data_IF_825808713476
#
_entry.id   IF_825808713476
#
_cell.length_a   1.000
_cell.length_b   1.000
_cell.length_c   1.000
_cell.angle_alpha   90.00
_cell.angle_beta   90.00
_cell.angle_gamma   90.00
#
_symmetry.space_group_name_H-M   'P 1'
#
loop_
_entity.id
_entity.type
_entity.pdbx_description
1 polymer ?
#
# COMPACT_ATOMS: atom_id res chain seq x y z
N UNK A 1 -2.18 -19.86 -12.89
CA UNK A 1 -0.94 -19.70 -11.48
C UNK A 1 -2.15 -20.78 -10.27
N UNK A 2 -3.05 -19.91 -9.77
CA UNK A 2 -4.26 -20.09 -8.84
C UNK A 2 -4.31 -21.80 -9.74
N UNK A 3 -5.13 -21.76 -10.86
CA UNK A 3 -5.67 -23.06 -11.66
C UNK A 3 -4.82 -24.17 -11.74
N UNK A 4 -3.84 -23.87 -11.73
CA UNK A 4 -2.45 -24.97 -11.69
C UNK A 4 -1.92 -25.48 -10.65
N UNK A 5 -2.38 -25.21 -9.58
CA UNK A 5 -2.28 -25.62 -8.09
C UNK A 5 -3.35 -26.63 -7.31
N UNK A 6 -4.05 -26.99 -8.70
CA UNK A 6 -4.55 -28.10 -8.09
C UNK A 6 -6.69 -27.81 -7.93
N UNK A 7 -6.86 -26.96 -9.16
CA UNK A 7 -8.21 -26.65 -8.61
C UNK A 7 -9.40 -26.16 -7.61
N UNK A 8 -8.52 -26.47 -6.51
CA UNK A 8 -9.32 -25.95 -5.53
C UNK A 8 -9.54 -24.13 -5.15
N UNK A 9 -10.60 -23.83 -4.56
CA UNK A 9 -10.05 -22.44 -4.24
C UNK A 9 -9.10 -22.30 -3.03
N UNK A 10 -8.47 -21.27 -2.81
CA UNK A 10 -7.09 -21.10 -2.49
C UNK A 10 -7.60 -20.09 -1.14
N UNK A 11 -6.43 -19.93 -0.03
CA UNK A 11 -6.94 -18.79 0.92
C UNK A 11 -5.70 -17.58 0.30
N UNK A 12 -6.20 -16.61 -0.55
CA UNK A 12 -5.51 -15.36 -1.16
C UNK A 12 -5.32 -14.24 -0.31
N UNK A 13 -3.73 -14.36 -0.20
CA UNK A 13 -3.35 -12.65 1.03
C UNK A 13 -2.52 -11.58 -0.60
N UNK A 14 -2.66 -10.83 -0.48
CA UNK A 14 -2.22 -9.50 -1.24
C UNK A 14 -1.81 -8.77 -0.16
N UNK A 15 -0.76 -8.02 -0.38
CA UNK A 15 -0.05 -7.05 0.03
C UNK A 15 0.19 -5.84 -1.02
N UNK A 16 0.28 -4.51 -0.84
CA UNK A 16 -0.10 -3.36 -1.49
C UNK A 16 -0.97 -3.40 -2.88
N UNK A 17 -0.04 -3.16 -4.05
CA UNK A 17 -0.55 -3.55 -5.33
C UNK A 17 -0.87 -4.82 -5.73
N UNK A 18 -0.54 -6.27 -4.96
CA UNK A 18 -0.84 -7.12 -4.84
C UNK A 18 -2.39 -6.96 -3.63
N UNK A 19 -2.70 -6.36 -3.21
CA UNK A 19 -4.04 -6.18 -2.41
C UNK A 19 -4.99 -5.65 -3.61
N UNK A 20 -5.11 -4.82 -4.36
CA UNK A 20 -5.82 -4.57 -5.67
C UNK A 20 -5.81 -5.82 -6.22
N UNK A 21 -4.68 -6.57 -7.20
CA UNK A 21 -5.03 -7.42 -7.56
C UNK A 21 -5.79 -8.69 -7.38
N UNK A 22 -5.38 -9.21 -6.11
CA UNK A 22 -5.78 -10.26 -5.27
C UNK A 22 -8.07 -9.63 -5.22
N UNK A 23 -7.80 -8.58 -4.57
CA UNK A 23 -9.24 -8.64 -4.62
C UNK A 23 -10.08 -8.28 -5.87
N UNK A 24 -9.21 -7.82 -6.83
CA UNK A 24 -9.51 -8.32 -8.73
C UNK A 24 -9.94 -9.68 -8.79
N UNK A 25 -9.29 -10.35 -8.56
CA UNK A 25 -9.12 -11.86 -8.66
C UNK A 25 -10.28 -12.05 -7.81
N UNK A 26 -10.53 -11.90 -6.71
CA UNK A 26 -11.64 -12.56 -5.91
C UNK A 26 -13.10 -11.54 -6.32
N UNK A 27 -13.16 -10.88 -6.99
CA UNK A 27 -14.02 -10.28 -7.71
C UNK A 27 -14.68 -11.11 -8.94
N UNK A 28 -13.59 -11.12 -9.85
CA UNK A 28 -13.62 -11.52 -11.19
C UNK A 28 -13.98 -13.30 -11.19
N UNK A 29 -12.99 -13.56 -10.37
CA UNK A 29 -13.13 -15.19 -10.27
C UNK A 29 -12.79 -15.43 -8.80
N UNK A 30 -14.77 -15.45 -8.13
CA UNK A 30 -14.84 -15.95 -7.05
C UNK A 30 -14.76 -17.42 -6.30
N UNK A 31 -14.75 -18.24 -7.76
CA UNK A 31 -14.76 -19.50 -7.48
C UNK A 31 -13.23 -19.65 -7.49
N UNK A 32 -12.24 -19.09 -7.02
CA UNK A 32 -10.61 -19.42 -7.22
C UNK A 32 -10.35 -19.13 -5.41
N UNK A 33 -11.45 -18.19 -5.22
CA UNK A 33 -11.17 -18.10 -3.78
C UNK A 33 -11.93 -18.18 -2.43
N UNK A 34 -11.03 -19.08 -1.67
CA UNK A 34 -11.88 -19.54 -0.12
C UNK A 34 -11.97 -18.19 0.85
N UNK A 35 -10.79 -17.32 0.78
CA UNK A 35 -10.71 -16.67 1.67
C UNK A 35 -9.76 -15.73 1.10
N UNK A 36 -9.87 -14.06 1.57
CA UNK A 36 -8.91 -12.89 1.29
C UNK A 36 -8.50 -12.27 2.71
N UNK A 37 -7.44 -11.81 2.39
CA UNK A 37 -6.53 -11.17 3.27
C UNK A 37 -5.73 -9.96 2.60
N UNK A 38 -6.07 -8.76 2.63
CA UNK A 38 -5.67 -7.16 1.91
C UNK A 38 -4.93 -6.75 2.94
N UNK A 39 -3.45 -6.95 2.96
CA UNK A 39 -2.74 -6.18 3.35
C UNK A 39 -2.38 -4.38 2.70
N UNK A 40 -2.41 -3.79 3.44
CA UNK A 40 -2.46 -2.23 3.14
C UNK A 40 -3.22 -1.96 1.23
N UNK A 41 -4.04 -2.24 1.35
CA UNK A 41 -5.13 -2.24 0.20
C UNK A 41 -5.35 -0.58 -0.35
N UNK A 42 -5.99 -0.68 -1.13
CA UNK A 42 -6.19 1.11 -1.89
C UNK A 42 -7.69 0.64 -2.95
N UNK A 43 -8.80 0.91 -2.87
CA UNK A 43 -9.64 0.78 -3.86
C UNK A 43 -9.77 1.45 -5.14
N UNK A 44 -9.06 2.75 -5.00
CA UNK A 44 -8.47 3.85 -6.18
C UNK A 44 -7.36 4.50 -5.86
N UNK A 45 -6.56 5.32 -6.27
CA UNK A 45 -6.04 5.91 -5.92
C UNK A 45 -6.91 7.38 -5.54
N UNK A 46 -6.08 8.07 -4.42
CA UNK A 46 -6.73 9.40 -4.39
C UNK A 46 -5.36 9.93 -4.36
N UNK A 47 -5.96 11.67 -4.33
CA UNK A 47 -4.93 12.40 -4.68
C UNK A 47 -3.09 12.40 -4.21
N UNK A 48 -3.18 11.74 -2.89
CA UNK A 48 -2.24 11.72 -1.81
C UNK A 48 -1.18 10.51 -2.73
N UNK A 49 -1.93 9.43 -3.31
CA UNK A 49 -1.41 7.84 -3.62
C UNK A 49 -0.86 8.62 -4.78
N UNK A 50 -1.43 9.09 -6.06
CA UNK A 50 -1.12 9.81 -7.00
C UNK A 50 -0.10 10.87 -7.07
N UNK A 51 0.21 11.51 -5.95
CA UNK A 51 1.22 12.73 -5.98
C UNK A 51 2.68 11.82 -5.51
N UNK A 52 2.03 10.35 -4.23
CA UNK A 52 3.38 9.50 -3.83
C UNK A 52 3.97 8.53 -5.30
N UNK A 53 2.87 8.02 -6.00
CA UNK A 53 3.32 7.16 -7.08
C UNK A 53 3.93 8.41 -8.57
N UNK A 54 3.47 9.25 -8.61
CA UNK A 54 4.47 10.49 -9.72
C UNK A 54 5.77 10.82 -9.02
N UNK A 55 5.85 10.84 -7.56
CA UNK A 55 7.49 10.72 -7.42
C UNK A 55 8.07 9.71 -7.72
N UNK A 56 7.77 8.57 -7.39
CA UNK A 56 8.29 7.00 -7.52
C UNK A 56 8.71 7.27 -8.92
N UNK A 57 7.65 6.98 -9.80
CA UNK A 57 8.01 7.59 -11.95
C UNK A 57 8.93 8.45 -11.78
N UNK A 58 9.15 9.70 -11.08
CA UNK A 58 10.22 10.46 -11.20
C UNK A 58 11.66 10.26 -11.24
N UNK A 59 11.73 9.65 -9.94
CA UNK A 59 12.89 9.26 -9.60
C UNK A 59 13.50 8.13 -10.23
N UNK A 60 12.64 6.92 -10.22
CA UNK A 60 12.68 6.12 -11.53
C UNK A 60 13.34 6.22 -12.86
N UNK A 61 12.24 7.25 -13.35
CA UNK A 61 12.93 7.83 -14.82
C UNK A 61 14.15 9.01 -14.63
N UNK A 62 14.74 9.37 -13.36
CA UNK A 62 16.03 9.99 -13.70
C UNK A 62 17.08 9.00 -13.10
N UNK A 63 17.06 7.90 -13.47
CA UNK A 63 17.64 6.63 -12.48
C UNK A 63 17.94 6.40 -10.97
N UNK A 64 17.80 7.54 -10.55
CA UNK A 64 18.30 7.97 -9.20
C UNK A 64 17.60 6.79 -8.00
N UNK A 65 18.48 5.69 -8.16
CA UNK A 65 18.48 4.63 -7.07
C UNK A 65 18.15 4.86 -5.73
N UNK A 66 19.23 5.56 -5.29
CA UNK A 66 19.34 5.69 -3.67
C UNK A 66 18.23 6.42 -3.49
N UNK A 67 17.86 7.71 -4.11
CA UNK A 67 16.35 8.56 -3.52
C UNK A 67 15.49 7.58 -3.66
N UNK A 68 15.25 6.52 -4.89
CA UNK A 68 13.96 5.94 -4.97
C UNK A 68 13.78 5.25 -4.02
N UNK A 69 15.06 4.28 -3.20
CA UNK A 69 14.90 3.35 -2.37
C UNK A 69 14.89 4.05 -0.77
N UNK A 70 15.38 5.08 -0.31
CA UNK A 70 15.16 6.00 0.69
C UNK A 70 13.87 6.56 0.75
N UNK A 71 13.50 7.12 -0.18
CA UNK A 71 11.93 7.26 -0.12
C UNK A 71 10.78 6.28 -0.44
N UNK A 72 11.06 4.87 -1.11
CA UNK A 72 10.24 3.65 -0.72
C UNK A 72 10.38 3.80 1.20
N UNK A 73 11.34 3.56 1.72
CA UNK A 73 11.65 3.60 3.03
C UNK A 73 10.78 4.24 3.94
N UNK A 74 11.15 5.36 3.65
CA UNK A 74 9.73 6.54 4.19
C UNK A 74 8.47 6.71 4.04
N UNK A 75 7.82 5.47 2.89
CA UNK A 75 6.61 5.20 2.69
C UNK A 75 6.12 4.25 2.96
N UNK A 76 7.15 3.35 3.57
CA UNK A 76 6.66 2.10 3.76
C UNK A 76 6.98 1.67 4.93
N UNK A 77 7.38 2.29 6.17
CA UNK A 77 7.40 2.37 6.88
C UNK A 77 7.55 3.29 8.26
N UNK A 78 7.32 3.29 9.36
CA UNK A 78 7.21 4.17 9.96
C UNK A 78 8.16 4.79 10.76
N UNK A 79 8.57 5.86 11.32
CA UNK A 79 9.22 6.89 11.95
C UNK A 79 9.95 5.95 13.05
N UNK A 80 9.32 4.95 14.45
CA UNK A 80 10.20 4.61 14.78
C UNK A 80 10.96 3.36 14.65
N UNK A 81 9.86 2.66 13.30
CA UNK A 81 11.06 1.38 12.97
C UNK A 81 12.58 1.72 12.28
N UNK A 82 11.92 3.05 11.88
CA UNK A 82 13.57 4.09 10.99
C UNK A 82 14.14 4.03 11.97
N UNK A 83 14.20 4.79 12.90
CA UNK A 83 14.80 4.66 14.10
C UNK A 83 15.58 3.59 15.08
N UNK A 84 15.01 2.70 14.94
CA UNK A 84 15.37 1.43 15.59
C UNK A 84 16.25 0.90 14.31
N UNK A 85 16.14 1.06 13.25
CA UNK A 85 17.09 0.53 12.44
C UNK A 85 18.47 1.22 12.54
N UNK A 86 18.42 2.65 12.79
CA UNK A 86 19.32 3.60 12.59
C UNK A 86 20.07 3.75 10.88
N UNK A 87 21.09 4.54 11.29
CA UNK A 87 21.22 4.56 9.77
C UNK A 87 22.13 3.71 8.93
N UNK A 88 22.57 2.68 9.11
CA UNK A 88 23.79 2.02 8.35
C UNK A 88 22.33 0.81 8.55
N UNK A 89 21.22 0.64 9.16
CA UNK A 89 19.97 -0.26 8.69
C UNK A 89 19.20 0.46 7.87
N UNK A 90 19.22 1.83 7.72
CA UNK A 90 18.62 2.39 6.83
C UNK A 90 19.18 2.00 5.45
N UNK A 91 20.24 2.46 5.36
CA UNK A 91 21.11 2.48 4.17
C UNK A 91 21.08 1.55 3.46
N UNK A 92 21.14 0.14 4.53
CA UNK A 92 20.92 -1.09 3.59
C UNK A 92 19.43 -1.55 3.28
N UNK A 93 18.36 -0.92 4.34
CA UNK A 93 16.91 -1.29 3.75
C UNK A 93 16.45 -0.62 2.37
N UNK A 94 17.02 0.94 2.17
CA UNK A 94 17.27 1.97 0.83
C UNK A 94 17.90 1.03 -0.65
N UNK A 95 19.08 0.29 -0.25
CA UNK A 95 19.70 -0.27 -1.54
C UNK A 95 18.89 -1.76 -1.77
N UNK A 96 18.12 -2.46 -0.64
CA UNK A 96 17.65 -3.47 -0.89
C UNK A 96 15.96 -3.24 -1.75
N UNK A 97 15.89 -1.76 -1.75
CA UNK A 97 14.60 -1.34 -2.37
C UNK A 97 14.97 -1.28 -3.87
N UNK A 98 15.55 -1.96 -4.91
CA UNK A 98 16.02 -1.95 -5.96
C UNK A 98 15.16 -1.27 -6.52
N UNK A 99 15.21 -0.28 -7.20
CA UNK A 99 14.68 0.06 -8.62
C UNK A 99 15.17 -0.76 -10.09
N UNK A 100 13.98 -1.99 -9.80
CA UNK A 100 14.22 -2.79 -10.75
C UNK A 100 12.81 -2.52 -12.03
N UNK A 101 13.42 -2.63 -13.17
CA UNK A 101 12.70 -2.76 -14.74
C UNK A 101 10.74 -3.33 -14.57
N UNK A 102 11.03 -4.54 -13.32
CA UNK A 102 9.58 -4.80 -12.73
C UNK A 102 9.27 -3.85 -12.51
N UNK A 103 9.64 -3.12 -11.13
CA UNK A 103 8.80 -2.17 -9.90
C UNK A 103 8.50 -0.52 -11.09
N UNK A 104 9.34 -0.73 -11.90
CA UNK A 104 8.76 0.47 -12.79
C UNK A 104 7.80 0.13 -13.53
N UNK A 105 7.70 -1.00 -13.99
CA UNK A 105 6.58 -1.44 -14.95
C UNK A 105 4.74 -1.53 -13.77
N UNK A 106 5.17 -1.34 -12.29
CA UNK A 106 4.14 -1.60 -11.79
C UNK A 106 3.45 -0.91 -11.01
N UNK A 107 4.48 0.75 -11.41
CA UNK A 107 3.97 2.04 -10.92
C UNK A 107 2.59 2.36 -12.40
N UNK A 108 3.19 1.93 -13.43
CA UNK A 108 1.99 2.07 -14.09
C UNK A 108 0.28 1.89 -13.89
N UNK A 109 0.26 0.67 -13.17
CA UNK A 109 -1.09 -0.33 -12.71
C UNK A 109 -1.42 0.98 -11.23
N UNK A 110 -0.13 1.19 -10.33
CA UNK A 110 -0.69 2.00 -9.58
C UNK A 110 -1.11 3.65 -9.78
N UNK A 111 -0.62 4.30 -10.64
CA UNK A 111 -1.52 5.41 -11.15
C UNK A 111 -2.65 5.98 -11.28
N UNK A 112 -3.11 3.98 -12.25
CA UNK A 112 -4.41 3.77 -13.12
C UNK A 112 -5.81 3.17 -12.36
N UNK A 113 -5.01 2.33 -11.03
CA UNK A 113 -6.11 1.50 -10.52
C UNK A 113 -7.54 1.99 -10.35
N UNK A 114 -8.51 1.50 -10.44
CA UNK A 114 -9.57 1.41 -9.51
C UNK A 114 -10.45 0.80 -9.78
N UNK A 115 -10.47 -0.14 -8.50
CA UNK A 115 -11.72 -1.16 -8.23
C UNK A 115 -13.19 -0.69 -7.82
N UNK A 116 -12.90 0.37 -7.62
CA UNK A 116 -14.61 0.14 -6.65
C UNK A 116 -15.74 -0.52 -7.63
N UNK A 117 -16.06 -0.59 -8.51
CA UNK A 117 -16.95 -1.30 -9.19
C UNK A 117 -16.74 -2.90 -9.21
N UNK A 118 -15.66 -3.15 -9.04
CA UNK A 118 -14.89 -4.58 -8.76
C UNK A 118 -15.40 -5.24 -7.02
N UNK A 119 -15.12 -4.12 -5.86
CA UNK A 119 -15.09 -4.69 -4.86
C UNK A 119 -16.39 -4.96 -4.05
N UNK A 120 -17.70 -4.33 -4.30
CA UNK A 120 -19.15 -4.84 -3.96
C UNK A 120 -19.21 -6.42 -4.49
N UNK A 121 -18.45 -6.72 -5.75
CA UNK A 121 -18.25 -8.65 -6.09
C UNK A 121 -17.86 -9.49 -5.51
N UNK A 122 -17.02 -9.24 -4.46
CA UNK A 122 -16.29 -10.12 -3.49
C UNK A 122 -17.20 -10.56 -2.85
N UNK A 123 -16.85 -12.12 -3.05
CA UNK A 123 -17.71 -12.91 -2.06
C UNK A 123 -16.74 -13.69 -1.38
N UNK A 124 -15.36 -13.45 -1.27
CA UNK A 124 -14.80 -14.59 0.05
C UNK A 124 -15.10 -14.06 1.09
N UNK A 125 -14.27 -15.06 1.66
CA UNK A 125 -14.53 -14.78 3.09
C UNK A 125 -12.98 -13.85 3.57
N UNK A 126 -13.43 -12.22 3.95
CA UNK A 126 -12.67 -11.11 4.35
C UNK A 126 -11.71 -11.80 5.78
N UNK A 127 -11.09 -11.95 5.72
CA UNK A 127 -10.06 -12.30 6.96
C UNK A 127 -9.20 -11.03 7.37
N UNK A 128 -9.39 -10.86 9.53
CA UNK A 128 -8.71 -9.54 9.40
C UNK A 128 -9.05 -8.06 8.98
N UNK A 129 -10.52 -7.93 8.38
CA UNK A 129 -10.88 -7.05 8.51
C UNK A 129 -11.59 -5.97 9.86
N UNK A 130 -10.02 -5.11 10.16
CA UNK A 130 -9.99 -3.78 10.70
C UNK A 130 -10.82 -2.72 10.13
N UNK A 131 -12.47 -2.11 10.60
CA UNK A 131 -13.37 -1.19 9.68
C UNK A 131 -12.33 -0.07 9.80
N UNK A 132 -11.58 -0.08 8.76
CA UNK A 132 -10.78 1.10 8.19
C UNK A 132 -11.86 2.58 8.08
N UNK A 133 -11.70 3.53 8.92
CA UNK A 133 -13.03 4.49 8.74
C UNK A 133 -12.14 5.78 7.75
N UNK A 134 -12.13 4.82 6.53
CA UNK A 134 -12.48 6.13 5.15
C UNK A 134 -11.39 6.25 4.05
N UNK A 135 -10.25 6.12 4.67
CA UNK A 135 -8.48 6.53 4.12
C UNK A 135 -7.78 5.28 4.16
N UNK A 136 -7.78 4.91 3.05
CA UNK A 136 -7.41 3.63 2.19
C UNK A 136 -6.49 3.72 1.57
N UNK A 137 -5.40 4.75 2.02
CA UNK A 137 -4.04 5.13 1.79
C UNK A 137 -2.73 4.14 2.63
N UNK A 138 -1.77 3.65 1.96
CA UNK A 138 -0.44 2.64 1.84
C UNK A 138 -0.18 3.51 3.17
N UNK A 139 -0.04 4.75 3.06
CA UNK A 139 0.93 5.42 4.35
C UNK A 139 0.13 5.95 5.93
N UNK A 140 -0.98 6.04 6.07
CA UNK A 140 -1.29 6.43 7.19
C UNK A 140 -2.11 5.43 8.29
N UNK A 141 -0.81 4.33 8.56
CA UNK A 141 -0.54 3.42 9.88
C UNK A 141 -0.36 4.67 11.06
N UNK A 142 0.01 5.56 11.11
CA UNK A 142 -0.16 6.85 11.97
C UNK A 142 -0.94 7.53 11.78
N UNK A 143 -2.32 7.74 12.54
CA UNK A 143 -3.17 8.87 12.98
C UNK A 143 -2.96 8.43 14.06
N UNK A 144 -2.31 9.67 15.00
CA UNK A 144 -2.11 9.87 16.68
C UNK A 144 -3.75 10.04 17.03
N UNK A 145 -4.04 9.08 18.07
CA UNK A 145 -5.79 9.82 18.45
C UNK A 145 -5.67 10.88 18.64
N UNK A 146 -6.08 11.88 18.36
CA UNK A 146 -6.18 13.45 18.59
C UNK A 146 -7.44 13.58 19.69
N UNK A 147 -5.95 13.46 20.90
CA UNK A 147 -6.68 13.84 21.95
C UNK A 147 -7.37 15.44 21.43
N UNK A 148 -8.68 15.78 22.06
CA UNK A 148 -9.03 17.07 22.07
C UNK A 148 -7.84 18.12 22.62
N UNK A 149 -7.19 18.89 21.47
CA UNK A 149 -6.70 20.55 22.41
C UNK A 149 -8.01 21.22 22.12
N UNK A 150 -8.47 21.15 23.49
CA UNK A 150 -9.25 22.06 24.46
C UNK A 150 -8.01 23.11 24.48
N UNK A 151 -8.54 24.63 24.27
CA UNK A 151 -8.03 25.78 25.00
C UNK A 151 -6.90 25.97 25.39
N UNK A 152 -6.32 26.78 24.89
CA UNK A 152 -4.93 27.95 25.39
C UNK A 152 -5.67 29.21 24.62
N UNK A 153 -6.01 30.01 25.33
CA UNK A 153 -6.67 31.64 25.09
C UNK A 153 -5.22 32.58 25.64
N UNK A 154 -4.83 33.31 25.28
CA UNK A 154 -3.22 34.10 25.44
C UNK A 154 -3.28 34.83 23.90
N UNK A 155 -3.73 36.04 23.90
CA UNK A 155 -3.59 37.57 24.49
C UNK A 155 -2.35 37.85 23.83
N UNK A 156 -3.22 38.83 22.86
CA UNK A 156 -1.90 40.06 22.50
C UNK A 156 -1.68 41.04 23.37
N UNK A 157 -0.14 41.45 23.33
CA UNK A 157 0.52 42.35 23.56
C UNK A 157 1.80 42.44 22.83
#
# INVERSE_FOLDING_TARGET
MIEHAGGEPVDLVGFSLGSVVAAGVAATRPELVRSLVLVAPWPHRDEYMRNLFTVWRRLGDFGNAEAFGRFAAVTGFSGPFLDALGTGGVDQLAANMSLTQGILRHLEPDLRVDIRELAPQIRARMVGRRRYSGDLSCVQVLRPRTGSLRGVRGGVE
#
